data_IF_084685686399
#
_entry.id   IF_084685686399
#
_cell.length_a   1.000
_cell.length_b   1.000
_cell.length_c   1.000
_cell.angle_alpha   90.00
_cell.angle_beta   90.00
_cell.angle_gamma   90.00
#
_symmetry.space_group_name_H-M   'P 1'
#
loop_
_entity.id
_entity.type
_entity.pdbx_description
1 polymer ?
#
# COMPACT_ATOMS: atom_id res chain seq x y z
N UNK A 1 19.82 33.59 -14.97
CA UNK A 1 18.34 33.11 -14.31
C UNK A 1 17.18 33.41 -14.63
N UNK A 2 16.12 32.87 -15.09
CA UNK A 2 15.03 32.81 -15.25
C UNK A 2 14.29 31.31 -15.52
N UNK A 3 13.24 30.82 -14.21
CA UNK A 3 12.90 29.70 -13.56
C UNK A 3 12.32 28.57 -15.02
N UNK A 4 12.39 27.06 -15.13
CA UNK A 4 11.90 26.42 -15.36
C UNK A 4 9.79 26.05 -15.05
N UNK A 5 9.12 26.52 -15.68
CA UNK A 5 8.03 26.41 -15.27
C UNK A 5 7.26 25.19 -14.93
N UNK A 6 6.76 25.12 -13.56
CA UNK A 6 5.73 23.90 -13.38
C UNK A 6 4.73 23.77 -14.28
N UNK A 7 4.44 22.88 -15.09
CA UNK A 7 3.67 22.47 -16.33
C UNK A 7 2.86 21.53 -15.26
N UNK A 8 1.32 22.05 -14.51
CA UNK A 8 0.55 21.51 -13.58
C UNK A 8 -0.54 20.93 -14.76
N UNK A 9 -1.24 19.99 -13.83
CA UNK A 9 -2.12 19.20 -14.38
C UNK A 9 -3.78 20.23 -14.44
N UNK A 10 -4.08 20.51 -15.73
CA UNK A 10 -5.21 21.46 -15.14
C UNK A 10 -6.93 20.95 -15.05
N UNK A 11 -7.60 20.00 -14.11
CA UNK A 11 -9.01 19.93 -13.54
C UNK A 11 -9.44 20.17 -12.91
N UNK A 12 -10.70 20.99 -13.25
CA UNK A 12 -11.43 21.66 -12.00
C UNK A 12 -11.35 22.38 -11.11
N UNK A 13 -10.06 23.56 -11.86
CA UNK A 13 -10.20 24.86 -10.55
C UNK A 13 -8.80 24.53 -9.87
N UNK A 14 -8.74 23.82 -9.22
CA UNK A 14 -8.04 23.15 -7.60
C UNK A 14 -6.59 23.28 -8.53
N UNK A 15 -5.71 23.57 -8.07
CA UNK A 15 -4.29 23.54 -8.18
C UNK A 15 -3.64 22.01 -6.97
N UNK A 16 -3.90 20.74 -7.49
CA UNK A 16 -3.53 19.46 -7.05
C UNK A 16 -1.50 19.18 -7.30
N UNK A 17 -1.14 19.63 -5.93
CA UNK A 17 0.45 19.05 -5.90
C UNK A 17 0.75 17.28 -5.98
N UNK A 18 2.30 17.04 -7.13
CA UNK A 18 2.43 16.07 -7.27
C UNK A 18 2.46 14.75 -5.68
N UNK A 19 2.11 15.79 -4.59
CA UNK A 19 2.35 14.33 -3.26
C UNK A 19 0.52 14.18 -3.53
N UNK A 20 -0.39 14.91 -3.54
CA UNK A 20 -1.81 14.70 -3.63
C UNK A 20 -2.24 13.14 -3.88
N UNK A 21 -1.56 12.78 -4.87
CA UNK A 21 -1.47 11.59 -5.90
C UNK A 21 -1.35 10.42 -4.82
N UNK A 22 -0.32 10.79 -4.25
CA UNK A 22 0.44 9.30 -2.71
C UNK A 22 -0.73 9.05 -1.99
N UNK A 23 -1.73 10.18 -1.42
CA UNK A 23 -2.94 9.95 -0.47
C UNK A 23 -4.37 9.97 -1.25
N UNK A 24 -4.10 9.59 -2.37
CA UNK A 24 -5.33 9.11 -2.91
C UNK A 24 -6.94 10.37 -2.84
N UNK A 25 -5.64 12.09 -2.48
CA UNK A 25 -7.39 12.31 -2.96
C UNK A 25 -7.69 13.28 -4.32
N UNK A 26 -7.01 12.83 -5.42
CA UNK A 26 -8.06 12.87 -6.64
C UNK A 26 -8.43 11.69 -7.32
N UNK A 27 -9.41 12.23 -7.91
CA UNK A 27 -10.16 11.36 -8.88
C UNK A 27 -9.69 10.49 -9.85
N UNK A 28 -9.97 9.39 -10.02
CA UNK A 28 -8.96 8.54 -10.87
C UNK A 28 -9.12 8.83 -12.58
N UNK A 29 -9.06 9.71 -13.06
CA UNK A 29 -9.56 10.07 -14.57
C UNK A 29 -10.29 10.64 -15.06
N UNK A 30 -9.81 11.74 -15.59
CA UNK A 30 -11.13 12.51 -16.60
C UNK A 30 -11.39 11.56 -17.74
N UNK A 31 -12.58 12.00 -18.45
CA UNK A 31 -13.21 11.80 -19.58
C UNK A 31 -12.03 11.28 -21.12
N UNK A 32 -11.04 11.95 -20.76
CA UNK A 32 -9.98 11.97 -21.38
C UNK A 32 -8.98 10.87 -21.10
N UNK A 33 -8.71 10.36 -20.15
CA UNK A 33 -7.45 9.58 -20.15
C UNK A 33 -6.37 9.52 -19.21
N UNK A 34 -6.16 11.14 -19.16
CA UNK A 34 -4.58 11.61 -18.93
C UNK A 34 -4.96 12.51 -17.95
N UNK A 35 -4.20 12.16 -16.39
CA UNK A 35 -3.76 12.93 -15.50
C UNK A 35 -3.97 11.66 -14.46
N UNK A 36 -2.88 11.46 -14.49
CA UNK A 36 -1.77 10.65 -13.62
C UNK A 36 -1.39 9.58 -14.62
N UNK A 37 0.38 9.40 -15.11
CA UNK A 37 0.53 8.48 -15.88
C UNK A 37 1.12 7.67 -14.29
N UNK A 38 1.16 6.15 -14.49
CA UNK A 38 1.52 5.09 -13.33
C UNK A 38 0.56 4.75 -12.10
N UNK A 39 0.59 3.50 -12.92
CA UNK A 39 -0.74 2.88 -11.63
C UNK A 39 0.95 2.15 -11.02
N UNK A 40 2.05 1.88 -11.69
CA UNK A 40 3.19 1.07 -11.06
C UNK A 40 4.36 2.51 -10.53
N UNK A 41 4.26 3.25 -9.30
CA UNK A 41 4.99 4.28 -9.09
C UNK A 41 5.55 3.40 -7.53
N UNK A 42 6.21 2.14 -7.20
CA UNK A 42 6.18 1.34 -6.19
C UNK A 42 7.03 2.42 -5.23
N UNK A 43 6.66 2.84 -4.46
CA UNK A 43 7.02 3.58 -3.12
C UNK A 43 7.45 2.36 -2.41
N UNK A 44 9.13 2.03 -2.54
CA UNK A 44 10.54 1.55 -2.03
C UNK A 44 10.61 2.04 -0.73
N UNK A 45 10.09 3.01 0.04
CA UNK A 45 10.14 3.50 1.34
C UNK A 45 9.04 3.72 1.82
N UNK A 46 8.14 3.39 1.87
CA UNK A 46 6.92 3.22 3.15
C UNK A 46 7.80 2.54 4.49
N UNK A 47 8.41 3.19 5.25
CA UNK A 47 8.71 3.49 6.36
C UNK A 47 7.37 2.79 7.56
N UNK A 48 7.31 1.56 8.00
CA UNK A 48 6.34 1.23 8.84
C UNK A 48 7.26 1.47 10.06
N UNK A 49 6.92 2.04 11.28
CA UNK A 49 7.38 2.32 12.67
C UNK A 49 7.26 1.23 13.47
N UNK A 50 5.42 0.85 13.17
CA UNK A 50 5.06 0.02 14.43
C UNK A 50 3.41 -1.03 13.83
N UNK A 51 2.93 -1.43 14.55
CA UNK A 51 2.13 -2.29 14.31
C UNK A 51 0.81 -2.14 15.24
N UNK A 52 -0.55 -2.03 14.50
CA UNK A 52 -1.71 -1.95 15.68
C UNK A 52 -2.48 -3.40 15.34
N UNK A 53 -2.71 -4.01 16.03
CA UNK A 53 -3.63 -5.24 16.25
C UNK A 53 -4.85 -5.06 17.03
N UNK A 54 -5.86 -5.67 16.43
CA UNK A 54 -7.15 -6.45 17.22
C UNK A 54 -7.03 -7.48 17.39
N UNK A 55 -7.52 -7.62 18.43
CA UNK A 55 -7.48 -9.39 18.77
C UNK A 55 -8.02 -10.09 17.98
N UNK A 56 -9.62 -10.06 17.50
CA UNK A 56 -10.38 -10.58 16.22
C UNK A 56 -9.51 -10.89 15.41
N UNK A 57 -9.01 -10.01 15.16
CA UNK A 57 -8.28 -10.21 13.79
C UNK A 57 -6.55 -10.76 14.34
N UNK A 58 -5.91 -11.00 15.18
CA UNK A 58 -4.87 -11.63 15.44
C UNK A 58 -5.21 -13.23 15.26
N UNK A 59 -6.21 -13.67 16.21
CA UNK A 59 -6.87 -14.55 16.33
C UNK A 59 -7.58 -15.33 15.21
N UNK A 60 -7.99 -14.20 14.29
CA UNK A 60 -8.29 -14.73 12.80
C UNK A 60 -7.15 -15.29 11.51
N UNK A 61 -6.23 -14.51 11.99
CA UNK A 61 -4.79 -14.75 10.83
C UNK A 61 -4.36 -16.34 11.46
N UNK A 62 -4.17 -16.62 12.52
CA UNK A 62 -3.70 -17.85 13.24
C UNK A 62 -4.36 -19.19 12.55
N UNK A 63 -5.97 -18.72 13.39
CA UNK A 63 -6.53 -19.81 13.06
C UNK A 63 -7.12 -20.21 11.77
N UNK A 64 -7.34 -19.03 10.99
CA UNK A 64 -7.90 -19.28 9.64
C UNK A 64 -6.89 -19.05 8.38
N UNK A 65 -5.90 -18.16 8.15
CA UNK A 65 -4.62 -18.09 7.48
C UNK A 65 -3.10 -18.70 8.04
N UNK A 66 -3.15 -19.41 9.09
CA UNK A 66 -1.92 -19.75 10.04
C UNK A 66 -0.93 -19.07 9.82
N UNK A 67 -0.88 -17.53 10.03
CA UNK A 67 -0.37 -16.21 9.61
C UNK A 67 -0.15 -15.88 11.19
N UNK A 68 1.22 -15.84 12.14
CA UNK A 68 1.46 -15.38 13.31
C UNK A 68 2.27 -13.81 12.70
N UNK A 69 1.83 -13.26 13.80
CA UNK A 69 2.36 -11.74 13.50
C UNK A 69 3.43 -11.48 13.81
N UNK A 70 4.46 -12.61 13.96
CA UNK A 70 6.18 -12.86 13.64
C UNK A 70 6.25 -12.88 12.03
N UNK A 71 5.28 -13.32 11.26
CA UNK A 71 5.51 -13.40 9.73
C UNK A 71 5.80 -12.30 9.38
N UNK A 72 3.83 -11.39 9.70
CA UNK A 72 4.28 -9.84 9.00
C UNK A 72 5.21 -9.31 9.61
N UNK A 73 5.51 -9.30 10.82
CA UNK A 73 6.80 -8.24 11.09
C UNK A 73 7.78 -8.98 10.00
N UNK A 74 8.23 -9.79 10.02
CA UNK A 74 9.39 -10.15 8.87
C UNK A 74 9.29 -9.79 7.19
N UNK A 75 7.54 -9.84 7.06
CA UNK A 75 7.69 -9.48 5.49
C UNK A 75 8.08 -7.50 5.73
N UNK A 76 7.32 -7.01 6.91
CA UNK A 76 7.92 -5.82 6.53
C UNK A 76 9.04 -4.89 6.64
N UNK A 77 10.31 -6.54 8.04
CA UNK A 77 11.44 -5.29 8.05
C UNK A 77 12.45 -6.51 6.61
N UNK A 78 11.41 -7.27 5.71
CA UNK A 78 12.37 -7.74 4.04
C UNK A 78 12.15 -6.60 3.46
N UNK A 79 11.51 -5.53 3.72
CA UNK A 79 11.36 -4.82 2.65
C UNK A 79 10.32 -4.77 1.64
N UNK A 80 9.12 -5.30 2.29
CA UNK A 80 7.81 -5.45 1.00
C UNK A 80 7.31 -4.91 0.29
N UNK A 81 7.12 -5.24 -1.05
CA UNK A 81 6.73 -4.56 -1.83
C UNK A 81 5.00 -4.02 -1.60
N UNK A 82 4.88 -2.81 -1.41
CA UNK A 82 3.61 -2.28 -1.41
C UNK A 82 3.03 -1.59 -2.58
N UNK A 83 1.65 -1.98 -2.82
CA UNK A 83 0.57 -1.70 -3.55
C UNK A 83 -0.63 -0.79 -2.88
N UNK A 84 -1.50 0.41 -3.82
CA UNK A 84 -2.03 0.72 -3.24
C UNK A 84 -3.74 -0.46 -3.69
N UNK A 85 -4.58 -0.43 -3.01
CA UNK A 85 -5.54 -1.75 -2.57
C UNK A 85 -6.87 -0.38 -3.07
N UNK A 86 -7.25 0.41 -2.26
CA UNK A 86 -8.38 1.04 -2.26
C UNK A 86 -8.36 2.03 -1.38
N UNK A 87 -9.40 3.38 -1.31
CA UNK A 87 -9.49 4.62 -1.00
C UNK A 87 -10.56 4.23 0.64
N UNK A 88 -10.35 4.13 1.97
CA UNK A 88 -10.87 4.00 2.89
C UNK A 88 -12.32 5.13 2.76
N UNK A 89 -13.42 4.82 3.51
CA UNK A 89 -14.71 5.83 3.74
C UNK A 89 -14.01 6.77 4.50
N UNK A 90 -12.89 7.07 4.91
CA UNK A 90 -12.81 8.17 5.65
C UNK A 90 -11.21 8.70 5.31
N UNK A 91 -10.87 10.18 5.02
CA UNK A 91 -9.45 10.69 4.51
C UNK A 91 -8.56 9.95 5.50
N UNK A 92 -7.45 9.43 4.94
CA UNK A 92 -5.95 8.63 5.85
C UNK A 92 -6.46 7.04 5.84
N UNK A 93 -7.36 6.64 5.76
CA UNK A 93 -7.73 5.11 5.82
C UNK A 93 -7.74 4.50 4.42
N UNK A 94 -6.94 5.00 3.38
CA UNK A 94 -6.16 4.30 2.25
C UNK A 94 -6.18 2.50 2.63
N UNK A 95 -6.13 1.39 1.93
CA UNK A 95 -5.80 0.13 1.81
C UNK A 95 -4.78 0.23 1.35
N UNK A 96 -3.96 -0.12 1.82
CA UNK A 96 -2.29 -0.96 1.24
C UNK A 96 -2.57 -2.24 1.44
N UNK A 97 -1.67 -3.24 0.72
CA UNK A 97 -1.08 -4.59 0.17
C UNK A 97 0.43 -4.66 0.26
N UNK A 98 1.12 -5.30 0.90
CA UNK A 98 2.28 -5.61 1.37
C UNK A 98 2.15 -7.05 0.62
N UNK A 99 3.52 -7.26 -0.38
CA UNK A 99 3.87 -8.41 -1.18
C UNK A 99 5.68 -9.08 -0.31
N UNK A 100 5.17 -10.29 0.34
CA UNK A 100 6.82 -10.13 1.11
C UNK A 100 6.88 -12.16 0.69
N UNK A 101 8.25 -12.26 1.31
CA UNK A 101 8.55 -13.46 0.96
C UNK A 101 9.04 -13.20 3.35
N UNK A 102 8.67 -14.18 3.54
CA UNK A 102 9.17 -14.83 4.87
C UNK A 102 10.38 -15.27 5.22
N UNK A 103 11.38 -15.02 6.30
CA UNK A 103 12.36 -15.66 6.81
C UNK A 103 12.17 -17.06 6.24
N UNK A 104 11.26 -17.96 6.60
CA UNK A 104 11.27 -19.41 6.67
C UNK A 104 10.45 -19.76 4.99
N UNK A 105 10.53 -18.58 4.03
CA UNK A 105 10.44 -19.10 2.94
C UNK A 105 8.59 -18.62 2.68
N UNK A 106 8.21 -18.22 2.79
CA UNK A 106 6.47 -18.18 3.10
C UNK A 106 6.48 -17.14 2.16
N UNK A 107 5.73 -16.70 0.68
CA UNK A 107 5.03 -15.61 -0.20
C UNK A 107 3.50 -15.11 1.26
N UNK A 108 3.61 -14.18 1.40
CA UNK A 108 2.45 -13.20 1.98
C UNK A 108 2.13 -12.25 1.37
N UNK A 109 0.46 -11.88 1.69
CA UNK A 109 0.05 -10.72 1.15
C UNK A 109 -0.44 -10.57 2.16
N UNK A 110 -0.20 -9.11 2.73
CA UNK A 110 -0.85 -8.45 3.99
C UNK A 110 -1.78 -7.07 3.55
N UNK A 111 -2.80 -7.02 4.20
CA UNK A 111 -3.51 -6.14 4.17
C UNK A 111 -3.34 -5.06 5.31
N UNK A 112 -3.40 -3.39 5.02
CA UNK A 112 -3.54 -2.78 6.37
C UNK A 112 -3.40 -1.42 5.83
N UNK A 113 -4.00 -0.46 6.75
CA UNK A 113 -3.78 0.87 6.65
C UNK A 113 -2.58 1.33 7.33
N UNK A 114 -2.19 2.13 6.06
CA UNK A 114 -1.08 3.33 7.14
C UNK A 114 -1.68 4.36 7.80
N UNK A 115 -1.05 4.69 9.46
CA UNK A 115 -1.81 5.70 9.89
C UNK A 115 -0.79 6.87 9.84
N UNK A 116 -1.19 7.94 10.13
CA UNK A 116 -0.20 9.01 10.23
C UNK A 116 0.70 8.95 10.84
N UNK A 117 0.88 8.89 11.97
CA UNK A 117 2.05 8.54 13.25
C UNK A 117 2.97 7.23 12.44
N UNK A 118 3.10 6.82 11.22
CA UNK A 118 3.65 5.45 10.63
C UNK A 118 3.24 3.87 11.01
N UNK A 119 2.31 3.90 11.81
CA UNK A 119 1.79 2.54 11.94
C UNK A 119 0.83 1.65 11.22
N UNK A 120 1.39 0.51 10.85
CA UNK A 120 0.40 -0.12 9.81
C UNK A 120 -0.64 -0.39 10.79
N UNK A 121 -1.84 -0.58 10.59
CA UNK A 121 -3.21 -1.16 11.14
C UNK A 121 -3.19 -2.40 10.24
N UNK A 122 -2.92 -3.79 11.09
CA UNK A 122 -3.49 -5.10 10.02
C UNK A 122 -4.57 -5.40 9.76
N UNK A 123 -5.01 -6.05 8.68
CA UNK A 123 -6.65 -5.76 8.79
C UNK A 123 -6.76 -7.41 8.16
N UNK A 124 -5.53 -7.68 7.24
CA UNK A 124 -5.34 -9.13 7.07
C UNK A 124 -3.73 -9.61 6.76
N UNK A 125 -3.70 -10.59 6.62
CA UNK A 125 -2.76 -11.66 6.14
C UNK A 125 -2.83 -12.93 5.11
N UNK A 126 -2.24 -13.26 4.29
CA UNK A 126 -2.70 -14.27 4.22
C UNK A 126 -1.22 -15.05 3.02
N UNK A 127 -1.56 -16.43 2.80
CA UNK A 127 -0.38 -16.88 1.44
C UNK A 127 -0.94 -16.21 0.59
N UNK A 128 0.38 -15.86 -0.29
CA UNK A 128 -0.15 -15.12 -1.72
C UNK A 128 -0.77 -16.68 -2.71
N UNK A 129 -1.64 -16.24 -3.66
CA UNK A 129 -2.49 -17.25 -4.95
C UNK A 129 -1.25 -17.17 -5.59
N UNK A 130 -1.17 -18.33 -6.45
CA UNK A 130 -0.51 -18.45 -7.41
C UNK A 130 -0.24 -17.24 -8.64
N UNK A 131 -1.01 -16.41 -9.07
CA UNK A 131 -0.92 -15.40 -9.70
C UNK A 131 -0.18 -14.22 -9.12
N UNK A 132 -0.59 -14.08 -7.74
CA UNK A 132 -0.15 -12.86 -7.19
C UNK A 132 1.41 -13.36 -6.68
N UNK A 133 1.98 -14.66 -6.63
CA UNK A 133 3.07 -14.81 -6.14
C UNK A 133 4.02 -14.71 -7.87
N UNK A 134 3.77 -15.11 -8.58
CA UNK A 134 4.20 -14.68 -10.18
C UNK A 134 4.48 -13.15 -10.30
N UNK A 135 3.65 -12.43 -10.17
CA UNK A 135 3.60 -11.35 -9.99
C UNK A 135 4.79 -10.26 -8.88
N UNK A 136 4.58 -11.05 -7.98
CA UNK A 136 5.62 -10.72 -6.92
C UNK A 136 7.62 -10.99 -7.25
N UNK A 137 7.70 -12.28 -8.01
CA UNK A 137 8.53 -12.93 -8.87
C UNK A 137 8.97 -11.98 -10.08
N UNK A 138 8.18 -11.76 -11.07
CA UNK A 138 8.52 -11.07 -12.06
C UNK A 138 8.95 -9.43 -11.34
N UNK A 139 9.75 -9.14 -11.02
CA UNK A 139 9.92 -8.16 -10.46
C UNK A 139 11.14 -7.73 -10.62
#
# INVERSE_FOLDING_TARGET
>A
MRGAGEQGCRGAGVNYRKDDCHDGKVPLYNQRGNCCPFADRWRNSLKVTGFIWFEDIVEKLESKHNVRQQDVREIFGNKPHVRFVEKGHRSGENVYAALGLTDGGRYLIVFFVLKRDGRALILSARNMSRAERRKYEQR
#
